data_IF_684071201872
#
_entry.id   IF_684071201872
#
_cell.length_a   1.000
_cell.length_b   1.000
_cell.length_c   1.000
_cell.angle_alpha   90.00
_cell.angle_beta   90.00
_cell.angle_gamma   90.00
#
_symmetry.space_group_name_H-M   'P 1'
#
loop_
_entity.id
_entity.type
_entity.pdbx_description
1 polymer ?
#
# COMPACT_ATOMS: atom_id res chain seq x y z
N UNK A 1 8.44 8.52 -5.12
CA UNK A 1 7.26 8.46 -4.66
C UNK A 1 6.55 7.84 -3.59
N UNK A 2 5.55 8.51 -2.73
CA UNK A 2 5.01 7.38 -1.81
C UNK A 2 3.73 7.57 -1.54
N UNK A 3 3.13 6.67 -1.48
CA UNK A 3 1.63 6.35 -1.43
C UNK A 3 1.26 6.00 0.38
N UNK A 4 0.08 6.38 0.81
CA UNK A 4 -0.86 6.29 1.79
C UNK A 4 -1.77 5.56 1.51
N UNK A 5 -1.95 4.02 1.74
CA UNK A 5 -2.74 3.16 1.36
C UNK A 5 -3.82 3.09 2.78
N UNK A 6 -5.50 3.00 2.57
CA UNK A 6 -6.47 3.21 3.73
C UNK A 6 -6.78 1.91 3.24
N UNK A 7 -7.11 0.79 4.23
CA UNK A 7 -7.68 -0.47 3.98
C UNK A 7 -9.14 -0.42 4.51
N UNK A 8 -10.13 -1.24 4.05
CA UNK A 8 -11.58 -1.33 3.96
C UNK A 8 -11.99 -1.46 5.75
N UNK A 9 -13.15 -0.63 5.68
CA UNK A 9 -13.86 -0.91 7.40
C UNK A 9 -13.85 -1.99 7.69
N UNK A 10 -14.26 -2.63 6.90
CA UNK A 10 -14.24 -4.35 7.00
C UNK A 10 -13.02 -5.10 7.52
N UNK A 11 -11.81 -4.50 7.45
CA UNK A 11 -10.30 -4.86 8.17
C UNK A 11 -10.27 -4.19 9.11
N UNK A 12 -10.63 -3.21 9.30
CA UNK A 12 -10.12 -2.05 10.03
C UNK A 12 -11.28 -2.49 11.56
N UNK A 13 -12.44 -2.98 11.44
CA UNK A 13 -13.76 -3.18 12.64
C UNK A 13 -13.46 -4.51 12.90
N UNK A 14 -12.36 -5.20 12.58
CA UNK A 14 -12.43 -6.70 13.72
C UNK A 14 -11.23 -6.94 14.09
N UNK A 15 -11.25 -7.34 15.18
CA UNK A 15 -10.14 -7.78 16.47
C UNK A 15 -9.12 -7.87 15.48
N UNK A 16 -8.00 -7.43 17.12
CA UNK A 16 -6.93 -7.23 17.05
C UNK A 16 -5.84 -8.02 15.59
N UNK A 17 -6.05 -9.26 16.25
CA UNK A 17 -5.23 -10.24 15.77
C UNK A 17 -5.90 -10.87 14.50
N UNK A 18 -6.97 -10.45 14.44
CA UNK A 18 -7.57 -10.43 12.55
C UNK A 18 -7.39 -9.96 11.42
N UNK A 19 -7.42 -8.76 12.40
CA UNK A 19 -6.92 -7.27 11.63
C UNK A 19 -5.49 -7.30 11.11
N UNK A 20 -4.20 -7.74 12.30
CA UNK A 20 -2.98 -7.91 12.32
C UNK A 20 -2.89 -9.36 11.10
N UNK A 21 -3.53 -9.96 10.85
CA UNK A 21 -3.30 -11.46 9.84
C UNK A 21 -3.90 -10.93 8.39
N UNK A 22 -5.17 -9.87 8.37
CA UNK A 22 -5.64 -9.21 7.39
C UNK A 22 -4.44 -8.06 7.23
N UNK A 23 -4.13 -7.53 7.61
CA UNK A 23 -3.11 -6.54 7.11
C UNK A 23 -1.87 -7.25 6.78
N UNK A 24 -1.19 -8.00 6.98
CA UNK A 24 -0.02 -8.89 6.77
C UNK A 24 -0.21 -9.50 5.25
N UNK A 25 -1.29 -9.86 5.10
CA UNK A 25 -1.50 -10.81 3.88
C UNK A 25 -1.54 -9.47 2.96
N UNK A 26 -2.15 -8.55 2.87
CA UNK A 26 -2.29 -7.36 1.98
C UNK A 26 -1.24 -6.80 1.82
N UNK A 27 -0.78 -6.62 2.34
CA UNK A 27 1.46 -6.46 2.48
C UNK A 27 1.86 -7.22 1.43
N UNK A 28 1.86 -8.37 1.79
CA UNK A 28 2.27 -9.40 1.00
C UNK A 28 2.26 -9.43 -0.29
N UNK A 29 0.84 -9.49 -0.53
CA UNK A 29 -0.19 -9.16 -2.30
C UNK A 29 0.38 -7.85 -2.50
N UNK A 30 0.35 -6.75 -2.20
CA UNK A 30 0.80 -5.70 -2.30
C UNK A 30 2.57 -5.56 -2.69
N UNK A 31 3.05 -6.06 -2.31
CA UNK A 31 4.50 -6.59 -2.01
C UNK A 31 5.04 -7.35 -3.67
N UNK A 32 4.39 -8.22 -3.77
CA UNK A 32 4.75 -9.33 -4.79
C UNK A 32 4.10 -8.80 -5.90
N UNK A 33 2.74 -8.05 -6.21
CA UNK A 33 2.20 -7.01 -7.51
C UNK A 33 3.43 -6.39 -7.85
N UNK A 34 3.97 -5.31 -6.92
CA UNK A 34 4.93 -3.99 -6.93
C UNK A 34 5.89 -4.57 -7.28
N UNK A 35 6.53 -5.77 -6.99
CA UNK A 35 7.80 -6.02 -7.37
C UNK A 35 8.34 -6.77 -8.64
N UNK A 36 7.20 -6.64 -9.37
CA UNK A 36 6.74 -7.36 -10.97
C UNK A 36 7.58 -6.24 -11.69
N UNK A 37 7.12 -5.05 -11.47
CA UNK A 37 8.12 -4.14 -12.31
C UNK A 37 8.61 -2.90 -11.40
N UNK A 38 8.83 -3.12 -10.13
CA UNK A 38 9.73 -2.18 -9.46
C UNK A 38 10.29 -3.21 -8.20
N UNK A 39 11.61 -3.56 -8.22
CA UNK A 39 12.15 -4.58 -7.71
C UNK A 39 12.38 -3.28 -6.15
N UNK A 40 12.57 -1.83 -6.11
CA UNK A 40 13.17 -1.36 -4.86
C UNK A 40 11.59 -0.85 -4.46
N UNK A 41 10.63 -1.17 -4.46
CA UNK A 41 9.20 -0.92 -4.16
C UNK A 41 9.08 -1.19 -2.72
N UNK A 42 9.10 -0.54 -1.10
CA UNK A 42 9.10 -0.64 -0.04
C UNK A 42 8.11 -0.48 0.71
N UNK A 43 7.12 -1.51 1.07
CA UNK A 43 5.87 -1.43 1.58
C UNK A 43 6.11 -1.61 3.10
N UNK A 44 6.05 -0.48 4.39
CA UNK A 44 5.80 -0.76 5.68
C UNK A 44 4.43 -0.82 5.96
N UNK A 45 3.92 -1.25 7.09
CA UNK A 45 2.99 -1.34 7.82
C UNK A 45 2.64 -0.50 9.26
N UNK A 46 2.06 0.19 9.05
CA UNK A 46 1.89 1.30 10.05
C UNK A 46 0.08 0.49 11.21
N UNK A 47 0.12 0.91 12.14
CA UNK A 47 -1.31 0.63 12.85
C UNK A 47 -2.92 0.76 12.11
N UNK A 48 -2.85 1.80 11.42
CA UNK A 48 -4.12 1.94 10.62
C UNK A 48 -3.99 2.22 9.05
N UNK A 49 -2.77 1.84 8.49
CA UNK A 49 -2.28 2.07 6.95
C UNK A 49 -1.32 1.80 6.39
N UNK A 50 -0.98 1.36 5.40
CA UNK A 50 0.06 0.98 4.56
C UNK A 50 0.66 2.13 3.72
N UNK A 51 1.83 2.15 3.81
CA UNK A 51 2.86 3.11 3.25
C UNK A 51 3.68 2.57 2.35
N UNK A 52 3.45 2.53 0.80
CA UNK A 52 4.62 2.33 -0.19
C UNK A 52 5.00 3.85 -0.06
N UNK A 53 6.14 3.15 -0.52
CA UNK A 53 7.89 4.07 -0.87
C UNK A 53 8.50 3.51 -2.02
N UNK A 54 8.59 3.74 -3.09
CA UNK A 54 9.40 4.01 -4.14
C UNK A 54 10.47 4.94 -4.36
N UNK A 55 11.67 4.80 -5.05
CA UNK A 55 12.61 5.81 -5.62
C UNK A 55 12.98 5.53 -6.84
N UNK A 56 11.75 5.65 -7.35
CA UNK A 56 11.80 5.43 -8.82
C UNK A 56 10.01 6.10 -9.29
N UNK A 57 10.31 7.31 -9.99
CA UNK A 57 8.78 8.25 -10.25
C UNK A 57 8.43 7.59 -11.44
N UNK A 58 9.09 6.69 -12.69
CA UNK A 58 8.90 6.38 -13.71
C UNK A 58 7.60 5.02 -13.83
N UNK A 59 7.13 4.47 -12.82
CA UNK A 59 6.23 3.24 -12.71
C UNK A 59 5.03 4.07 -12.42
N UNK A 60 4.88 5.59 -11.91
CA UNK A 60 4.00 6.04 -11.50
C UNK A 60 2.52 5.71 -12.06
N UNK A 61 2.41 6.12 -12.76
CA UNK A 61 1.15 5.26 -13.90
C UNK A 61 0.61 4.05 -13.31
N UNK A 62 1.56 2.99 -13.59
CA UNK A 62 1.49 1.70 -13.39
C UNK A 62 0.53 1.04 -12.19
N UNK A 63 1.56 2.23 -10.45
CA UNK A 63 1.08 2.05 -9.45
C UNK A 63 -0.04 2.76 -8.96
N UNK A 64 -0.53 3.36 -10.10
CA UNK A 64 -2.37 3.84 -10.01
C UNK A 64 -3.18 2.69 -9.87
N UNK A 65 -2.58 2.00 -11.57
CA UNK A 65 -3.81 1.02 -11.87
C UNK A 65 -3.55 -0.19 -11.25
N UNK A 66 -2.18 -0.55 -11.07
CA UNK A 66 -1.97 -1.84 -9.80
C UNK A 66 -2.66 -1.62 -8.42
N UNK A 67 -2.38 -0.47 -7.33
CA UNK A 67 -2.82 -0.24 -6.15
C UNK A 67 -4.41 -0.25 -6.26
N UNK A 68 -5.58 0.30 -7.83
CA UNK A 68 -6.83 0.30 -7.76
C UNK A 68 -7.47 -1.11 -7.85
N UNK A 69 -5.99 -2.07 -8.75
CA UNK A 69 -7.11 -3.32 -8.74
C UNK A 69 -6.64 -4.26 -7.86
N UNK A 70 -5.97 -3.70 -6.45
CA UNK A 70 -6.05 -4.69 -5.52
C UNK A 70 -6.91 -4.59 -4.29
N UNK A 71 -7.84 -6.07 -4.44
CA UNK A 71 -8.59 -6.09 -3.39
C UNK A 71 -8.25 -6.13 -1.43
N UNK A 72 -8.98 -5.19 -0.40
CA UNK A 72 -8.25 -5.18 0.40
C UNK A 72 -8.10 -3.16 0.42
N UNK A 73 -7.81 -3.28 -0.88
CA UNK A 73 -7.85 -1.20 -0.77
C UNK A 73 -9.15 -0.50 -0.76
N UNK A 74 -9.13 0.31 0.48
CA UNK A 74 -10.35 1.44 0.11
C UNK A 74 -10.24 2.69 -1.28
N UNK A 75 -9.09 3.01 -0.45
CA UNK A 75 -8.33 4.50 -1.31
C UNK A 75 -7.22 4.38 -1.06
N UNK A 76 -5.87 5.05 -2.06
CA UNK A 76 -5.14 5.45 -1.79
C UNK A 76 -4.79 7.18 -1.82
N UNK A 77 -3.41 7.32 -0.98
CA UNK A 77 -3.46 8.64 -1.26
C UNK A 77 -1.58 8.73 -2.15
N UNK A 78 -1.79 9.84 -2.98
CA UNK A 78 -0.54 9.99 -3.26
C UNK A 78 -0.03 11.14 -2.24
N UNK A 79 1.67 11.01 -1.92
CA UNK A 79 1.65 11.63 -1.34
C UNK A 79 3.40 12.33 -2.05
N UNK A 80 3.47 13.92 -1.90
CA UNK A 80 4.74 14.39 -2.50
C UNK A 80 5.29 14.84 -0.93
N UNK A 81 6.84 14.96 -0.77
CA UNK A 81 6.98 15.34 -0.19
C UNK A 81 7.95 16.75 -0.27
N UNK A 82 7.56 17.65 0.00
CA UNK A 82 8.12 19.54 -0.23
C UNK A 82 9.27 19.60 1.24
N UNK A 83 10.27 19.59 0.73
CA UNK A 83 11.18 20.04 1.98
C UNK A 83 10.96 21.39 1.92
N UNK A 84 10.85 22.02 3.40
CA UNK A 84 10.61 23.57 3.28
C UNK A 84 12.22 24.19 3.62
#
# INVERSE_FOLDING_TARGET
>A
MKFIIKLFPEITIKSKSVRQRFTKMLQGNIRNVLRRFDEDARVRMDWDKLVVSSRNDHFHARYLETLACIPGIQYFLEVKLSTF
#
